data_IF_079359821279
#
_entry.id   IF_079359821279
#
_cell.length_a   1.000
_cell.length_b   1.000
_cell.length_c   1.000
_cell.angle_alpha   90.00
_cell.angle_beta   90.00
_cell.angle_gamma   90.00
#
_symmetry.space_group_name_H-M   'P 1'
#
loop_
_entity.id
_entity.type
_entity.pdbx_description
1 polymer ?
#
# COMPACT_ATOMS: atom_id res chain seq x y z
N UNK A 1 22.41 8.55 -67.55
CA UNK A 1 22.73 7.48 -66.43
C UNK A 1 23.33 7.55 -65.29
N UNK A 2 22.87 9.42 -64.98
CA UNK A 2 23.12 9.61 -63.28
C UNK A 2 21.91 10.15 -62.37
N UNK A 3 21.20 9.71 -62.92
CA UNK A 3 19.68 10.11 -62.08
C UNK A 3 19.53 9.32 -60.83
N UNK A 4 20.34 7.78 -61.23
CA UNK A 4 19.57 6.13 -60.18
C UNK A 4 20.58 6.42 -58.80
N UNK A 5 21.61 6.52 -58.93
CA UNK A 5 22.81 6.90 -58.02
C UNK A 5 22.33 7.86 -56.53
N UNK A 6 22.25 9.11 -56.83
CA UNK A 6 21.52 10.13 -56.06
C UNK A 6 20.41 9.82 -55.21
N UNK A 7 19.46 9.37 -55.86
CA UNK A 7 18.06 8.52 -55.53
C UNK A 7 18.58 7.38 -54.03
N UNK A 8 19.66 6.76 -54.42
CA UNK A 8 19.65 5.55 -53.64
C UNK A 8 20.45 6.23 -52.40
N UNK A 9 21.46 7.02 -52.91
CA UNK A 9 22.33 7.49 -51.84
C UNK A 9 21.69 8.12 -50.85
N UNK A 10 20.46 9.25 -51.17
CA UNK A 10 19.55 9.94 -50.39
C UNK A 10 18.25 8.85 -49.01
N UNK A 11 18.09 7.43 -50.00
CA UNK A 11 17.14 6.20 -49.11
C UNK A 11 18.02 6.03 -48.52
N UNK A 12 18.93 5.60 -48.11
CA UNK A 12 20.03 5.12 -47.53
C UNK A 12 20.51 5.97 -46.41
N UNK A 13 20.80 7.50 -46.60
CA UNK A 13 20.70 7.89 -45.62
C UNK A 13 19.64 8.14 -44.67
N UNK A 14 18.48 8.45 -45.61
CA UNK A 14 17.09 8.41 -44.37
C UNK A 14 16.71 6.86 -43.48
N UNK A 15 16.78 5.58 -44.19
CA UNK A 15 17.08 3.91 -43.08
C UNK A 15 18.25 4.11 -42.32
N UNK A 16 19.47 5.00 -42.76
CA UNK A 16 20.21 4.63 -41.53
C UNK A 16 19.93 5.83 -40.52
N UNK A 17 19.46 7.06 -41.15
CA UNK A 17 18.66 7.59 -39.84
C UNK A 17 17.59 7.03 -38.55
N UNK A 18 16.84 7.01 -39.34
CA UNK A 18 15.65 5.88 -38.71
C UNK A 18 15.97 4.99 -37.72
N UNK A 19 17.39 3.97 -38.21
CA UNK A 19 17.48 3.14 -37.18
C UNK A 19 18.45 3.42 -36.16
N UNK A 20 19.31 4.68 -36.25
CA UNK A 20 19.59 5.71 -35.25
C UNK A 20 18.83 6.24 -33.86
N UNK A 21 17.67 6.95 -34.68
CA UNK A 21 16.51 7.34 -34.03
C UNK A 21 16.05 6.22 -32.88
N UNK A 22 15.88 4.97 -33.73
CA UNK A 22 14.99 4.04 -33.13
C UNK A 22 16.10 3.34 -31.98
N UNK A 23 17.51 3.47 -32.31
CA UNK A 23 18.22 2.84 -31.29
C UNK A 23 18.37 3.94 -30.08
N UNK A 24 18.58 5.80 -30.28
CA UNK A 24 18.28 6.56 -29.47
C UNK A 24 17.14 6.00 -28.43
N UNK A 25 15.86 5.89 -28.56
CA UNK A 25 14.62 5.67 -28.12
C UNK A 25 14.78 4.21 -27.60
N UNK A 26 15.16 3.22 -28.32
CA UNK A 26 15.24 1.93 -27.03
C UNK A 26 16.76 2.23 -26.31
N UNK A 27 17.46 2.97 -26.49
CA UNK A 27 18.84 3.06 -25.57
C UNK A 27 17.69 4.15 -24.74
N UNK A 28 17.02 4.85 -24.27
CA UNK A 28 16.44 5.72 -23.32
C UNK A 28 15.27 4.53 -22.85
N UNK A 29 14.41 3.97 -23.08
CA UNK A 29 13.79 3.18 -22.88
C UNK A 29 14.56 2.35 -22.06
N UNK A 30 15.53 1.33 -22.14
CA UNK A 30 17.01 0.86 -21.72
C UNK A 30 17.47 1.22 -20.31
N UNK A 31 17.91 2.81 -20.37
CA UNK A 31 18.17 3.21 -19.46
C UNK A 31 17.01 3.83 -18.70
N UNK A 32 15.70 3.89 -18.60
CA UNK A 32 14.90 4.51 -17.89
C UNK A 32 14.31 2.96 -17.31
N UNK A 33 14.24 1.65 -17.93
CA UNK A 33 13.69 -0.15 -16.98
C UNK A 33 15.01 0.29 -16.06
N UNK A 34 16.22 0.16 -16.64
CA UNK A 34 17.67 -0.23 -15.94
C UNK A 34 17.23 1.05 -14.38
N UNK A 35 17.20 2.00 -15.04
CA UNK A 35 16.88 3.00 -13.73
C UNK A 35 15.75 3.14 -12.80
N UNK A 36 14.58 2.65 -12.91
CA UNK A 36 13.71 1.55 -12.34
C UNK A 36 14.07 0.43 -11.65
N UNK A 37 14.93 -0.88 -11.80
CA UNK A 37 15.05 -2.04 -11.43
C UNK A 37 15.94 -1.40 -10.64
N UNK A 38 17.08 -0.35 -10.79
CA UNK A 38 18.18 -0.05 -9.49
C UNK A 38 17.22 0.64 -8.74
N UNK A 39 16.53 1.44 -8.97
CA UNK A 39 15.72 1.70 -8.10
C UNK A 39 15.04 0.95 -6.74
N UNK A 40 14.10 0.20 -7.50
CA UNK A 40 13.15 -0.96 -7.43
C UNK A 40 14.70 -1.17 -5.77
N UNK A 41 15.59 -1.86 -6.95
CA UNK A 41 16.27 -2.81 -6.05
C UNK A 41 16.74 -2.62 -4.48
N UNK A 42 17.13 -1.40 -4.35
CA UNK A 42 17.33 -0.77 -2.91
C UNK A 42 16.12 -1.06 -1.65
N UNK A 43 14.87 -0.50 -3.09
CA UNK A 43 13.43 -0.28 -2.00
C UNK A 43 13.39 -2.17 -1.63
N UNK A 44 13.27 -2.83 -2.62
CA UNK A 44 13.39 -4.36 -2.55
C UNK A 44 14.15 -5.05 -1.70
N UNK A 45 15.26 -4.49 -1.37
CA UNK A 45 16.16 -4.77 0.17
C UNK A 45 15.42 -4.21 1.08
N UNK A 46 14.96 -2.90 1.24
CA UNK A 46 14.29 -2.64 2.64
C UNK A 46 13.32 -3.30 2.67
N UNK A 47 13.04 -3.60 2.11
CA UNK A 47 11.53 -4.51 1.73
C UNK A 47 11.41 -5.73 2.43
N UNK A 48 12.59 -6.41 1.91
CA UNK A 48 12.75 -7.69 2.23
C UNK A 48 13.59 -7.61 3.19
N UNK A 49 14.20 -7.55 3.92
CA UNK A 49 15.16 -7.13 5.45
C UNK A 49 14.10 -6.91 6.47
N UNK A 50 12.96 -5.92 6.37
CA UNK A 50 12.08 -6.12 7.34
C UNK A 50 11.08 -6.79 7.45
N UNK A 51 10.51 -7.78 6.23
CA UNK A 51 9.54 -8.45 5.90
C UNK A 51 10.10 -9.72 7.22
N UNK A 52 11.46 -9.60 6.40
CA UNK A 52 12.11 -10.83 7.37
C UNK A 52 12.31 -10.91 8.88
N UNK A 53 12.32 -9.39 9.09
CA UNK A 53 12.79 -9.42 10.97
C UNK A 53 11.46 -9.58 11.24
N UNK A 54 10.17 -9.03 10.60
CA UNK A 54 8.96 -9.07 11.58
C UNK A 54 8.51 -10.30 11.43
N UNK A 55 8.64 -11.23 10.12
CA UNK A 55 8.60 -12.78 10.51
C UNK A 55 9.19 -13.55 11.47
N UNK A 56 9.88 -13.09 11.58
CA UNK A 56 10.92 -13.61 13.05
C UNK A 56 10.33 -12.71 14.37
N UNK A 57 9.99 -11.77 14.32
CA UNK A 57 9.43 -11.09 15.35
C UNK A 57 7.90 -11.70 15.74
N UNK A 58 7.35 -11.97 14.75
CA UNK A 58 6.27 -12.74 14.99
C UNK A 58 6.08 -14.20 15.25
N UNK A 59 7.31 -14.86 14.38
CA UNK A 59 7.38 -16.14 15.15
C UNK A 59 7.82 -16.44 16.99
N UNK A 60 8.80 -15.47 16.89
CA UNK A 60 8.83 -14.99 18.33
C UNK A 60 8.04 -14.93 19.69
N UNK A 61 6.69 -14.06 19.44
CA UNK A 61 5.98 -13.83 19.69
C UNK A 61 5.86 -12.50 19.99
N UNK A 62 7.25 -11.50 19.84
CA UNK A 62 7.19 -9.76 19.93
C UNK A 62 6.19 -9.53 18.80
N UNK A 63 5.07 -9.46 19.31
CA UNK A 63 4.37 -8.75 18.52
C UNK A 63 4.22 -6.96 18.23
N UNK A 64 4.69 -6.47 19.58
CA UNK A 64 5.38 -4.85 19.56
C UNK A 64 6.54 -4.53 18.72
N UNK A 65 7.23 -6.03 18.38
CA UNK A 65 8.47 -5.28 17.16
C UNK A 65 7.89 -5.12 15.72
N UNK A 66 6.97 -5.87 15.20
CA UNK A 66 6.23 -6.08 13.77
C UNK A 66 6.11 -4.28 13.68
N UNK A 67 7.48 -4.19 12.29
CA UNK A 67 6.67 -2.91 11.59
C UNK A 67 5.85 -2.74 11.03
N UNK A 68 5.28 -1.59 10.32
CA UNK A 68 4.59 -1.19 9.45
C UNK A 68 4.48 -1.68 8.16
N UNK A 69 5.88 -2.67 7.41
CA UNK A 69 6.50 -3.03 6.34
C UNK A 69 5.74 -3.78 5.67
N UNK A 70 5.06 -4.89 6.23
CA UNK A 70 4.08 -5.76 5.14
C UNK A 70 2.57 -4.74 5.50
N UNK A 71 2.59 -3.53 5.82
CA UNK A 71 0.89 -2.78 5.29
C UNK A 71 1.49 -2.14 4.25
N UNK A 72 3.20 -1.65 4.02
CA UNK A 72 3.27 -0.88 3.35
C UNK A 72 3.94 -1.21 2.08
N UNK A 73 4.47 -3.12 1.91
CA UNK A 73 4.31 -3.38 0.72
C UNK A 73 3.32 -3.72 -0.08
N UNK A 74 3.96 -3.15 -1.55
CA UNK A 74 2.72 -3.51 -2.61
C UNK A 74 1.91 -4.84 -2.54
N UNK A 75 0.74 -4.42 -2.88
CA UNK A 75 0.15 -5.78 -3.03
C UNK A 75 0.50 -6.26 -4.27
N UNK A 76 0.54 -7.82 -4.56
CA UNK A 76 0.86 -8.68 -5.83
C UNK A 76 -0.07 -8.32 -6.63
N UNK A 77 0.51 -8.11 -8.55
CA UNK A 77 -0.54 -7.71 -9.32
C UNK A 77 -1.17 -6.80 -9.64
N UNK A 78 -1.22 -5.70 -8.27
CA UNK A 78 -1.65 -4.34 -8.60
C UNK A 78 -0.73 -3.68 -9.92
N UNK A 79 -0.84 -2.88 -9.97
CA UNK A 79 -0.27 -1.55 -11.20
C UNK A 79 0.40 -1.01 -11.28
N UNK A 80 1.17 -0.83 -9.85
CA UNK A 80 2.57 -0.96 -9.17
C UNK A 80 3.20 -2.01 -9.35
N UNK A 81 3.10 -2.95 -9.25
CA UNK A 81 3.75 -4.57 -8.81
C UNK A 81 3.95 -5.04 -11.00
N UNK A 82 2.45 -4.65 -11.30
CA UNK A 82 2.86 -5.31 -13.27
C UNK A 82 3.90 -4.36 -13.99
N UNK A 83 4.30 -2.50 -13.23
CA UNK A 83 4.60 -2.29 -14.12
C UNK A 83 6.33 -2.58 -13.32
N UNK A 84 6.66 -2.76 -12.18
CA UNK A 84 7.94 -2.42 -11.59
C UNK A 84 8.90 -3.87 -11.11
N UNK A 85 7.72 -4.93 -11.17
CA UNK A 85 8.33 -6.25 -10.99
C UNK A 85 8.90 -6.07 -9.28
N UNK A 86 8.18 -5.44 -8.23
CA UNK A 86 8.68 -4.61 -6.83
C UNK A 86 8.39 -6.35 -6.07
N UNK A 87 7.37 -6.78 -6.27
CA UNK A 87 7.06 -7.75 -5.42
C UNK A 87 7.60 -9.30 -5.72
N UNK A 88 8.28 -9.18 -7.06
CA UNK A 88 8.85 -10.73 -7.40
C UNK A 88 10.50 -10.49 -6.66
N UNK A 89 10.60 -9.07 -7.57
CA UNK A 89 12.42 -8.83 -6.64
C UNK A 89 12.04 -8.90 -4.96
N UNK A 90 11.36 -8.37 -4.35
CA UNK A 90 11.14 -8.63 -2.28
C UNK A 90 11.03 -10.14 -2.69
N UNK A 91 10.55 -11.15 -3.11
CA UNK A 91 10.06 -12.13 -3.11
C UNK A 91 11.27 -13.16 -3.46
N UNK A 92 12.01 -12.85 -4.09
CA UNK A 92 13.19 -13.74 -4.59
C UNK A 92 14.78 -13.28 -4.21
N UNK A 93 14.47 -12.15 -2.80
CA UNK A 93 15.15 -11.78 -2.22
C UNK A 93 14.80 -12.41 -0.56
N UNK A 94 13.53 -12.99 -0.31
CA UNK A 94 13.11 -13.68 0.58
C UNK A 94 13.12 -15.30 0.35
N UNK A 95 13.08 -15.70 -0.31
CA UNK A 95 12.90 -17.35 -0.71
C UNK A 95 14.21 -17.58 -1.91
N UNK A 96 15.52 -16.96 -2.05
CA UNK A 96 16.22 -17.26 -2.68
C UNK A 96 16.49 -19.04 -3.37
N UNK A 97 16.73 -19.50 -4.93
CA UNK A 97 16.79 -20.38 -5.57
C UNK A 97 17.42 -21.74 -4.06
N UNK A 98 18.15 -21.50 -4.02
CA UNK A 98 18.83 -22.22 -3.17
C UNK A 98 18.36 -22.28 -1.62
N UNK A 99 17.07 -21.51 -1.28
CA UNK A 99 16.59 -22.12 0.16
C UNK A 99 15.70 -22.96 -0.02
N UNK A 100 14.81 -23.57 -1.10
CA UNK A 100 14.21 -24.44 -0.78
C UNK A 100 14.51 -25.30 -1.90
N UNK A 101 14.64 -26.77 -1.73
CA UNK A 101 14.63 -27.65 -2.82
C UNK A 101 13.90 -27.85 -3.90
N UNK A 102 12.26 -27.29 -3.24
CA UNK A 102 11.89 -27.10 -4.73
C UNK A 102 11.71 -26.30 -5.53
N UNK A 103 12.61 -25.54 -5.22
CA UNK A 103 12.94 -24.74 -6.58
C UNK A 103 13.95 -24.79 -7.50
N UNK A 104 14.59 -26.16 -7.38
CA UNK A 104 15.78 -26.57 -8.22
C UNK A 104 15.11 -27.20 -9.41
N UNK A 105 15.47 -26.66 -10.71
CA UNK A 105 15.07 -27.42 -11.73
C UNK A 105 13.70 -26.86 -12.62
N UNK A 106 13.25 -25.86 -11.75
CA UNK A 106 11.90 -25.26 -11.82
C UNK A 106 12.39 -24.01 -13.19
N UNK A 107 11.55 -23.74 -14.40
CA UNK A 107 11.63 -22.62 -14.85
C UNK A 107 11.75 -21.72 -14.11
N UNK A 108 12.26 -20.34 -14.88
CA UNK A 108 11.84 -19.40 -14.13
C UNK A 108 10.59 -18.68 -14.16
N UNK A 109 9.65 -19.32 -14.75
CA UNK A 109 8.55 -18.66 -14.03
C UNK A 109 7.52 -19.23 -13.20
N UNK A 110 7.85 -20.14 -13.60
CA UNK A 110 7.28 -21.22 -12.21
C UNK A 110 8.01 -20.83 -10.62
N UNK A 111 9.16 -20.35 -10.60
CA UNK A 111 9.96 -20.23 -9.36
C UNK A 111 9.44 -19.08 -9.38
N UNK A 112 8.95 -17.99 -10.09
CA UNK A 112 8.62 -16.41 -9.57
C UNK A 112 7.13 -16.80 -9.28
N UNK A 113 6.43 -17.63 -9.76
CA UNK A 113 4.88 -17.60 -9.24
C UNK A 113 4.93 -18.47 -7.94
N UNK A 114 5.75 -19.44 -7.65
CA UNK A 114 5.86 -20.14 -6.51
C UNK A 114 6.18 -19.19 -5.04
N UNK A 115 7.62 -17.78 -5.68
CA UNK A 115 7.68 -16.99 -4.49
C UNK A 115 6.92 -16.23 -4.20
N UNK A 116 6.15 -15.79 -5.04
CA UNK A 116 4.94 -14.67 -4.88
C UNK A 116 3.72 -15.17 -4.35
N UNK A 117 3.55 -16.52 -4.44
CA UNK A 117 2.16 -17.28 -3.24
C UNK A 117 2.92 -17.76 -2.11
N UNK A 118 4.20 -17.95 -1.66
CA UNK A 118 4.67 -17.98 -0.80
C UNK A 118 4.75 -16.32 -0.22
N UNK A 119 5.42 -15.19 -0.73
CA UNK A 119 5.07 -14.01 -0.18
C UNK A 119 4.22 -13.54 -0.05
N UNK A 120 2.95 -13.74 -0.18
CA UNK A 120 1.38 -14.02 -0.35
C UNK A 120 1.53 -14.54 1.35
N UNK A 121 1.47 -15.58 1.29
CA UNK A 121 0.47 -17.03 2.08
C UNK A 121 1.43 -16.85 3.30
N UNK A 122 2.88 -16.96 3.42
CA UNK A 122 3.43 -16.95 4.44
C UNK A 122 4.20 -15.80 5.35
N UNK A 123 4.05 -14.89 4.29
CA UNK A 123 4.63 -13.18 5.10
C UNK A 123 3.88 -12.33 5.28
N UNK A 124 2.96 -11.73 3.99
CA UNK A 124 1.92 -10.74 3.71
C UNK A 124 0.93 -11.20 4.89
N UNK A 125 0.33 -12.15 4.82
CA UNK A 125 -1.01 -12.51 5.31
C UNK A 125 -0.92 -12.72 6.73
N UNK A 126 0.10 -13.66 7.32
CA UNK A 126 0.09 -13.35 8.61
C UNK A 126 0.65 -12.72 9.53
N UNK A 127 1.51 -11.32 9.22
CA UNK A 127 1.57 -10.19 9.44
C UNK A 127 0.78 -8.87 9.06
N UNK A 128 -0.37 -8.82 7.94
CA UNK A 128 -1.49 -8.22 8.37
C UNK A 128 -2.56 -8.74 9.17
N UNK A 129 -2.35 -10.25 9.38
CA UNK A 129 -3.62 -10.55 10.70
C UNK A 129 -2.77 -10.17 11.95
N UNK A 130 -1.81 -10.31 12.32
CA UNK A 130 -0.45 -9.36 13.32
C UNK A 130 -0.93 -7.91 13.97
N UNK A 131 -0.81 -7.45 12.44
CA UNK A 131 -1.27 -5.59 12.32
C UNK A 131 -2.71 -5.25 12.28
N UNK A 132 -3.49 -6.12 12.74
CA UNK A 132 -4.97 -6.44 12.89
C UNK A 132 -5.35 -5.20 12.28
N UNK A 133 -4.89 -5.54 10.62
CA UNK A 133 -5.81 -4.53 9.45
C UNK A 133 -7.16 -5.01 9.45
N UNK A 134 -7.67 -3.52 9.51
CA UNK A 134 -8.99 -3.94 8.88
C UNK A 134 -9.54 -4.67 7.66
N UNK A 135 -8.59 -4.74 6.64
CA UNK A 135 -8.82 -5.57 5.40
C UNK A 135 -8.90 -6.89 5.65
N UNK A 136 -8.19 -7.60 6.40
CA UNK A 136 -8.07 -8.84 6.40
C UNK A 136 -9.44 -9.08 6.98
N UNK A 137 -10.09 -9.05 8.28
CA UNK A 137 -11.16 -8.79 8.93
C UNK A 137 -12.48 -8.77 7.69
N UNK A 138 -12.26 -7.41 7.06
CA UNK A 138 -13.45 -7.45 6.33
C UNK A 138 -13.79 -8.54 4.95
N UNK A 139 -12.10 -8.30 4.33
CA UNK A 139 -12.16 -9.70 3.29
C UNK A 139 -12.80 -10.91 3.78
N UNK A 140 -12.71 -11.82 5.36
CA UNK A 140 -13.17 -12.52 5.70
C UNK A 140 -14.82 -12.92 5.90
N UNK A 141 -14.94 -11.52 6.08
CA UNK A 141 -16.41 -11.33 6.53
C UNK A 141 -16.62 -10.94 7.90
N UNK A 142 -15.56 -11.45 8.53
CA UNK A 142 -15.53 -11.10 10.29
C UNK A 142 -15.72 -9.75 10.41
N UNK A 143 -16.75 -9.41 10.25
CA UNK A 143 -16.89 -7.87 11.16
C UNK A 143 -16.94 -7.55 12.12
N UNK A 144 -17.81 -8.43 12.76
CA UNK A 144 -17.85 -8.67 14.61
C UNK A 144 -16.27 -8.77 15.27
N UNK A 145 -15.45 -8.79 14.69
CA UNK A 145 -14.25 -9.27 15.47
C UNK A 145 -12.89 -8.05 14.87
N UNK A 146 -13.59 -7.16 14.25
CA UNK A 146 -12.87 -5.81 13.81
C UNK A 146 -13.02 -4.95 14.85
N UNK A 147 -11.31 -5.20 15.09
CA UNK A 147 -11.19 -3.57 16.20
C UNK A 147 -11.41 -2.37 15.74
N UNK A 148 -12.45 -1.42 16.17
CA UNK A 148 -12.80 -0.27 15.43
C UNK A 148 -12.22 0.99 16.05
N UNK A 149 -11.16 0.48 17.16
CA UNK A 149 -10.23 1.59 18.18
C UNK A 149 -8.93 1.21 17.24
N UNK A 150 -8.52 0.79 16.76
CA UNK A 150 -7.60 0.53 15.86
C UNK A 150 -7.51 0.55 14.51
N UNK A 151 -8.39 1.19 13.71
CA UNK A 151 -8.44 1.54 12.37
C UNK A 151 -8.35 2.82 12.52
N UNK A 152 -7.15 3.17 11.48
CA UNK A 152 -6.30 4.41 11.17
C UNK A 152 -7.93 5.39 10.48
N UNK A 153 -7.80 6.62 10.77
CA UNK A 153 -8.69 7.44 10.36
C UNK A 153 -9.06 7.92 8.99
N UNK A 154 -7.82 7.32 7.84
CA UNK A 154 -8.87 7.36 6.83
C UNK A 154 -9.22 5.91 6.18
N UNK A 155 -9.16 4.80 7.00
CA UNK A 155 -9.64 3.96 6.40
C UNK A 155 -10.78 4.17 7.46
N UNK A 156 -10.92 4.32 8.64
CA UNK A 156 -12.55 4.71 8.88
C UNK A 156 -13.50 5.54 8.05
N UNK A 157 -12.69 6.53 7.52
CA UNK A 157 -13.60 7.60 6.53
C UNK A 157 -14.02 6.70 5.23
N UNK A 158 -13.13 5.85 4.75
CA UNK A 158 -13.36 5.21 3.75
C UNK A 158 -13.82 3.80 3.89
N UNK A 159 -14.28 3.48 4.76
CA UNK A 159 -14.71 2.13 5.31
C UNK A 159 -16.22 2.12 5.89
N UNK A 160 -16.26 3.68 6.50
CA UNK A 160 -17.75 3.66 6.76
C UNK A 160 -18.74 3.35 6.69
N UNK A 161 -18.93 3.33 5.33
CA UNK A 161 -20.30 2.95 4.80
C UNK A 161 -20.53 1.65 5.02
N UNK A 162 -19.31 0.33 4.81
CA UNK A 162 -18.92 -0.72 4.35
C UNK A 162 -19.76 -1.29 6.26
N UNK A 163 -19.11 -0.37 7.52
CA UNK A 163 -19.20 -1.01 8.72
C UNK A 163 -21.01 -0.97 8.75
N UNK A 164 -21.73 0.41 8.59
CA UNK A 164 -22.97 0.59 8.54
C UNK A 164 -24.04 -0.64 7.98
N UNK A 165 -23.26 -1.63 6.67
CA UNK A 165 -23.92 -1.94 6.17
C UNK A 165 -23.58 -3.66 6.75
N UNK A 166 -22.71 -4.00 7.18
CA UNK A 166 -22.70 -5.15 7.42
C UNK A 166 -22.65 -5.48 9.32
N UNK A 167 -22.24 -4.21 10.07
CA UNK A 167 -22.26 -4.64 11.39
C UNK A 167 -22.54 -3.12 12.11
N UNK A 168 -23.90 -2.55 11.54
CA UNK A 168 -24.63 -1.38 12.36
C UNK A 168 -24.28 -1.43 13.55
N UNK A 169 -24.68 -2.41 14.56
CA UNK A 169 -25.17 -2.06 15.83
C UNK A 169 -23.62 -2.23 16.93
N UNK A 170 -23.14 -2.90 16.27
CA UNK A 170 -21.59 -2.93 16.67
C UNK A 170 -20.67 -2.11 16.26
N UNK A 171 -21.01 -1.14 15.34
CA UNK A 171 -20.49 -0.25 14.74
C UNK A 171 -21.19 1.06 15.43
N UNK A 172 -22.07 1.14 15.99
CA UNK A 172 -23.08 2.37 17.01
C UNK A 172 -22.56 2.04 18.51
N UNK A 173 -22.62 1.05 18.98
CA UNK A 173 -22.05 0.90 20.30
C UNK A 173 -20.24 1.12 20.01
N UNK A 174 -19.48 1.00 19.33
CA UNK A 174 -18.26 1.64 19.27
C UNK A 174 -18.33 3.04 19.21
N UNK A 175 -18.93 3.84 18.84
CA UNK A 175 -19.36 5.17 18.62
C UNK A 175 -19.86 5.90 19.82
N UNK A 176 -21.08 4.95 20.37
CA UNK A 176 -21.01 5.45 21.82
C UNK A 176 -20.58 5.30 22.67
N UNK A 177 -19.75 4.72 22.57
CA UNK A 177 -18.07 4.31 23.43
C UNK A 177 -17.18 5.23 22.73
N UNK A 178 -16.77 5.83 22.06
CA UNK A 178 -16.41 7.11 21.74
C UNK A 178 -16.71 8.33 22.40
N UNK A 179 -17.96 8.22 22.16
CA UNK A 179 -18.84 9.60 22.52
C UNK A 179 -18.51 9.82 24.13
N UNK A 180 -18.64 8.35 24.75
CA UNK A 180 -18.88 8.54 26.34
C UNK A 180 -17.03 8.80 26.60
N UNK A 181 -16.04 8.79 25.86
CA UNK A 181 -14.67 8.77 26.52
C UNK A 181 -14.45 7.59 26.84
N UNK A 182 -14.76 6.43 26.24
CA UNK A 182 -14.19 5.23 27.26
C UNK A 182 -13.18 4.85 25.91
N UNK A 183 -13.12 4.99 24.66
CA UNK A 183 -12.20 4.65 23.58
C UNK A 183 -11.86 5.86 22.97
N UNK A 184 -10.95 6.19 22.09
CA UNK A 184 -10.44 7.07 20.98
C UNK A 184 -10.49 6.67 20.00
N UNK A 185 -10.98 7.42 18.98
CA UNK A 185 -11.23 7.25 17.36
C UNK A 185 -9.91 7.77 16.87
N UNK A 186 -9.53 7.12 15.75
CA UNK A 186 -7.94 8.10 15.07
C UNK A 186 -8.62 9.01 14.58
N UNK A 187 -7.96 10.18 14.46
CA UNK A 187 -8.10 11.46 13.55
C UNK A 187 -6.88 12.20 13.02
N UNK A 188 -5.66 11.64 13.40
CA UNK A 188 -4.37 12.43 13.12
C UNK A 188 -4.14 12.55 11.78
N UNK A 189 -4.85 11.45 10.93
CA UNK A 189 -4.21 11.94 9.63
C UNK A 189 -4.79 12.24 8.14
N UNK A 190 -6.44 12.97 9.27
CA UNK A 190 -7.47 13.44 8.14
C UNK A 190 -7.38 14.87 8.31
N UNK A 191 -7.57 15.45 7.34
CA UNK A 191 -7.36 17.29 7.44
C UNK A 191 -8.79 18.11 7.04
N UNK A 192 -8.91 18.84 7.96
CA UNK A 192 -10.23 19.62 8.42
C UNK A 192 -10.81 19.58 7.33
N UNK A 193 -10.50 20.05 6.14
CA UNK A 193 -11.82 20.16 4.86
C UNK A 193 -12.20 18.32 4.62
N UNK A 194 -11.60 17.20 4.94
CA UNK A 194 -11.70 16.18 4.82
C UNK A 194 -12.40 15.55 5.49
N UNK A 195 -12.52 15.96 7.07
CA UNK A 195 -13.14 15.50 8.10
C UNK A 195 -14.95 16.57 7.79
N UNK A 196 -14.87 17.66 7.34
CA UNK A 196 -16.00 18.97 6.79
C UNK A 196 -16.58 17.75 5.84
N UNK A 197 -16.07 17.43 4.72
CA UNK A 197 -16.58 16.92 3.68
C UNK A 197 -17.25 16.09 3.67
N UNK A 198 -16.71 14.81 5.58
CA UNK A 198 -17.59 13.43 4.87
C UNK A 198 -18.94 13.87 6.60
N UNK A 199 -19.03 15.09 6.59
CA UNK A 199 -20.34 15.63 7.61
C UNK A 199 -22.05 15.28 6.46
N UNK A 200 -21.83 15.52 5.61
CA UNK A 200 -23.19 15.18 4.74
C UNK A 200 -23.13 13.59 4.19
N UNK A 201 -22.59 12.50 5.12
CA UNK A 201 -22.14 11.09 4.84
C UNK A 201 -23.73 10.59 5.44
N UNK A 202 -23.75 8.97 4.63
CA UNK A 202 -24.52 7.94 5.42
C UNK A 202 -24.67 7.91 6.37
N UNK A 203 -23.83 8.72 7.27
CA UNK A 203 -24.02 8.11 8.80
C UNK A 203 -24.47 9.22 9.92
N UNK A 204 -24.52 10.46 8.92
CA UNK A 204 -25.44 11.32 9.53
C UNK A 204 -24.39 12.43 9.98
N UNK A 205 -23.21 12.35 9.75
CA UNK A 205 -21.89 12.95 10.02
C UNK A 205 -21.36 13.09 11.38
N UNK A 206 -21.45 11.73 12.08
CA UNK A 206 -21.30 11.22 13.73
C UNK A 206 -19.74 10.90 13.43
N UNK A 207 -19.35 10.04 12.68
CA UNK A 207 -18.02 9.81 12.48
C UNK A 207 -16.94 10.89 12.47
N UNK A 208 -17.61 11.91 11.61
CA UNK A 208 -17.03 13.27 11.02
C UNK A 208 -16.55 14.37 12.20
N UNK A 209 -18.14 14.13 12.94
CA UNK A 209 -17.63 15.03 14.73
C UNK A 209 -17.06 14.55 16.05
N UNK A 210 -17.08 13.25 16.23
CA UNK A 210 -15.82 12.05 16.35
C UNK A 210 -14.49 12.68 16.37
N UNK A 211 -14.21 12.50 15.21
CA UNK A 211 -12.87 13.05 14.25
C UNK A 211 -12.80 14.23 14.38
N UNK A 212 -13.27 15.13 14.41
CA UNK A 212 -12.98 16.47 14.78
C UNK A 212 -12.98 16.98 15.88
N UNK A 213 -13.56 16.51 17.10
CA UNK A 213 -13.51 16.78 18.62
C UNK A 213 -12.05 16.00 18.50
N UNK A 214 -11.91 15.13 18.26
CA UNK A 214 -10.34 14.40 18.66
C UNK A 214 -9.36 15.13 18.19
N UNK A 215 -9.47 15.50 17.21
CA UNK A 215 -8.28 16.24 16.39
C UNK A 215 -8.72 18.16 17.14
N UNK A 216 -9.06 18.88 17.35
CA UNK A 216 -9.17 19.75 18.41
C UNK A 216 -8.58 19.75 19.46
N UNK A 217 -9.06 18.79 20.29
CA UNK A 217 -8.76 18.04 21.76
C UNK A 217 -6.95 17.51 21.30
N UNK A 218 -6.61 17.22 20.11
CA UNK A 218 -5.12 17.23 19.91
C UNK A 218 -4.39 18.34 19.52
N UNK A 219 -4.58 19.84 19.26
CA UNK A 219 -4.66 20.58 19.21
C UNK A 219 -4.20 21.05 20.45
N UNK A 220 -5.51 21.24 20.83
CA UNK A 220 -5.51 21.92 22.38
C UNK A 220 -3.72 21.11 23.33
N UNK A 221 -3.92 20.44 23.22
CA UNK A 221 -2.57 19.81 24.27
C UNK A 221 -1.58 20.17 23.70
N UNK A 222 -1.25 20.59 22.36
CA UNK A 222 -0.01 21.49 21.93
C UNK A 222 0.18 22.68 22.29
N UNK A 223 -0.65 23.72 22.36
CA UNK A 223 -1.11 25.11 22.34
C UNK A 223 -2.38 25.31 22.65
N UNK A 224 -2.33 26.61 22.71
CA UNK A 224 -3.91 26.68 22.80
C UNK A 224 -4.62 27.51 21.34
N UNK A 225 -5.80 26.67 21.32
CA UNK A 225 -6.56 27.14 20.16
C UNK A 225 -7.38 27.67 20.40
N UNK A 226 -7.86 29.09 20.07
CA UNK A 226 -8.88 29.46 20.73
C UNK A 226 -10.11 29.43 20.19
N UNK A 227 -11.23 29.07 20.43
CA UNK A 227 -12.57 28.71 19.69
C UNK A 227 -13.17 30.12 19.95
N UNK A 228 -13.13 30.79 18.41
CA UNK A 228 -13.96 31.73 17.78
C UNK A 228 -15.48 31.50 17.73
N UNK A 229 -16.10 31.07 18.74
CA UNK A 229 -17.55 31.39 19.02
C UNK A 229 -17.62 32.83 18.11
N UNK A 230 -18.52 32.02 17.15
CA UNK A 230 -19.43 33.06 16.18
C UNK A 230 -20.68 33.09 16.85
N UNK A 231 -20.98 33.96 17.94
CA UNK A 231 -22.27 34.26 18.27
C UNK A 231 -23.07 34.40 17.22
N UNK A 232 -24.18 34.37 17.01
CA UNK A 232 -25.02 34.56 16.42
C UNK A 232 -26.20 34.90 17.08
#
# INVERSE_FOLDING_TARGET
MVRSGKAWSSLAAIVKAEKSSIMEEVALYIKAALYILYSNNRISDLFAELLKSDIENLNSGKLNKISLAAKWCPTIDSSYDKSTLICESIAKKLFPRNSDPQFKGLEEGHYVYRIRDKLRKQVLVPLHKALELPEVFMSANEWNSLPCNRVPSVAMKNYKKLFLKHDNDLFKEYLERVTSEKVKIAAGALLPHEIIAALSDGDGGEVAELQWKRMVDDLMKKGKVVELHHGV
#
